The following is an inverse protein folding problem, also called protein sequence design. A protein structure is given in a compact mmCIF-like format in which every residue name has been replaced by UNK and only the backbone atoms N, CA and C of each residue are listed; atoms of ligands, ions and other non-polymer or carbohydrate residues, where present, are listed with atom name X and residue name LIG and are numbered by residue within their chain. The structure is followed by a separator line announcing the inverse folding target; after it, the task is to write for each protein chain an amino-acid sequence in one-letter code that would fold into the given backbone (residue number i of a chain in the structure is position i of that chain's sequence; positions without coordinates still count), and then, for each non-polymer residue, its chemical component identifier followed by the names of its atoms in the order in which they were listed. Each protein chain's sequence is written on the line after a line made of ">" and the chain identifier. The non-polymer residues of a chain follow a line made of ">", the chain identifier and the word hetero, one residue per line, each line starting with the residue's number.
data_IF_629903613928
#
_entry.id   IF_629903613928
#
_cell.length_a   1.000
_cell.length_b   1.000
_cell.length_c   1.000
_cell.angle_alpha   90.00
_cell.angle_beta   90.00
_cell.angle_gamma   90.00
#
_symmetry.space_group_name_H-M   'P 1'
#
loop_
_entity.id
_entity.type
_entity.pdbx_description
1 polymer ?
#
# COMPACT_ATOMS: atom_id res chain seq x y z
N UNK A 1 14.76 7.64 -24.28
CA UNK A 1 13.81 7.09 -22.75
C UNK A 1 15.00 6.29 -21.93
N UNK A 2 15.80 7.21 -20.91
CA UNK A 2 16.55 6.72 -19.92
C UNK A 2 16.00 5.49 -19.54
N UNK A 3 16.62 4.27 -19.37
CA UNK A 3 15.92 3.30 -18.60
C UNK A 3 17.56 3.21 -17.86
N UNK A 4 16.93 2.77 -16.39
CA UNK A 4 17.72 2.53 -15.06
C UNK A 4 17.77 1.46 -14.69
N UNK A 5 18.64 0.70 -15.05
CA UNK A 5 18.95 -0.75 -14.55
C UNK A 5 19.17 -1.10 -13.47
N UNK A 6 19.94 -0.36 -12.94
CA UNK A 6 20.31 -0.55 -11.08
C UNK A 6 19.39 0.63 -10.02
N UNK A 7 19.02 1.36 -10.33
CA UNK A 7 18.15 1.81 -9.65
C UNK A 7 17.48 1.16 -8.83
N UNK A 8 17.54 0.88 -7.42
CA UNK A 8 17.17 -0.26 -6.32
C UNK A 8 16.58 0.90 -5.46
N UNK A 9 16.83 2.32 -5.29
CA UNK A 9 16.30 3.20 -4.11
C UNK A 9 15.69 4.41 -4.70
N UNK A 10 14.53 4.84 -4.55
CA UNK A 10 14.00 6.38 -5.29
C UNK A 10 13.25 6.99 -4.09
N UNK A 11 14.03 8.23 -4.02
CA UNK A 11 13.49 9.18 -3.15
C UNK A 11 13.28 10.15 -3.01
N UNK A 12 11.54 10.32 -3.53
CA UNK A 12 11.25 11.86 -4.25
C UNK A 12 10.33 12.67 -2.94
N UNK A 13 10.11 11.86 -1.44
CA UNK A 13 9.16 12.40 -0.66
C UNK A 13 9.62 14.21 -0.19
N UNK A 14 8.20 14.29 0.43
CA UNK A 14 7.96 16.15 0.81
C UNK A 14 8.81 16.98 -0.15
N UNK A 15 8.29 16.78 -1.35
CA UNK A 15 7.73 17.67 -2.75
C UNK A 15 6.71 18.14 -2.84
N UNK A 16 6.44 19.50 -4.48
CA UNK A 16 5.61 19.23 -4.79
C UNK A 16 4.72 18.88 -6.00
N UNK A 17 5.24 17.95 -5.74
CA UNK A 17 5.24 17.11 -6.57
C UNK A 17 3.44 16.62 -7.30
N UNK A 18 2.92 17.38 -8.40
CA UNK A 18 1.51 16.83 -8.91
C UNK A 18 1.50 15.53 -9.65
N UNK A 19 2.33 15.45 -10.43
CA UNK A 19 2.95 13.60 -11.14
C UNK A 19 4.04 13.54 -10.62
N UNK A 20 4.14 12.16 -11.03
CA UNK A 20 5.25 11.31 -11.15
C UNK A 20 5.51 10.11 -11.97
N UNK A 21 6.22 10.55 -13.32
CA UNK A 21 6.39 9.37 -14.76
C UNK A 21 7.37 8.19 -14.11
N UNK A 22 7.63 6.68 -13.60
CA UNK A 22 8.57 6.75 -13.72
C UNK A 22 8.01 5.27 -14.49
N UNK A 23 8.79 5.05 -15.38
CA UNK A 23 9.29 3.90 -16.71
C UNK A 23 10.36 2.77 -16.44
N UNK A 24 10.30 1.64 -16.66
CA UNK A 24 10.94 0.60 -16.77
C UNK A 24 12.07 0.45 -15.92
N UNK A 25 11.78 0.24 -14.48
CA UNK A 25 12.91 0.52 -13.56
C UNK A 25 12.57 -1.32 -12.83
N UNK A 26 13.29 -2.20 -13.28
CA UNK A 26 12.95 -3.33 -13.20
C UNK A 26 13.90 -3.95 -11.47
N UNK A 27 14.98 -2.95 -11.34
CA UNK A 27 15.96 -3.40 -10.37
C UNK A 27 15.16 -2.19 -9.03
N UNK A 28 13.72 -1.59 -9.00
CA UNK A 28 13.52 -0.69 -7.65
C UNK A 28 13.20 -2.02 -6.82
N UNK A 29 13.22 -1.38 -5.52
CA UNK A 29 13.02 -2.31 -4.38
C UNK A 29 12.34 -1.21 -3.69
N UNK A 30 12.78 0.17 -3.40
CA UNK A 30 12.34 0.84 -2.49
C UNK A 30 11.73 1.90 -3.35
N UNK A 31 10.56 2.73 -3.10
CA UNK A 31 9.73 3.76 -3.53
C UNK A 31 9.16 4.71 -2.48
N UNK A 32 10.11 5.91 -2.68
CA UNK A 32 9.35 7.02 -1.14
C UNK A 32 8.53 8.27 -1.80
N UNK A 33 7.83 8.58 -2.33
CA UNK A 33 7.47 9.77 -2.59
C UNK A 33 5.93 10.11 -1.76
N UNK A 34 6.16 10.26 -0.89
CA UNK A 34 4.88 10.21 0.76
C UNK A 34 5.42 12.42 0.65
N UNK A 35 4.14 12.48 0.83
CA UNK A 35 4.57 14.22 1.07
C UNK A 35 4.60 15.15 -0.04
N UNK A 36 3.45 14.73 -0.75
CA UNK A 36 3.36 15.31 -2.33
C UNK A 36 2.02 16.00 -3.06
N UNK A 37 2.21 16.04 -3.61
CA UNK A 37 0.19 16.30 -4.41
C UNK A 37 0.29 15.77 -5.58
N UNK A 38 0.73 14.00 -5.15
CA UNK A 38 -0.24 12.94 -6.28
C UNK A 38 -1.31 12.88 -6.27
N UNK A 39 -2.13 13.06 -7.59
CA UNK A 39 -3.68 12.36 -7.61
C UNK A 39 -3.48 11.07 -7.89
N UNK A 40 -2.88 10.57 -8.54
CA UNK A 40 -2.47 9.40 -8.95
C UNK A 40 -1.14 8.78 -9.52
N UNK A 41 -0.76 7.72 -9.49
CA UNK A 41 0.54 7.47 -9.80
C UNK A 41 0.68 6.21 -10.57
N UNK A 42 0.37 5.81 -11.74
CA UNK A 42 1.12 4.65 -12.87
C UNK A 42 2.50 4.13 -12.43
N UNK A 43 2.22 2.80 -11.63
CA UNK A 43 3.43 2.19 -10.82
C UNK A 43 3.34 0.76 -12.05
N UNK A 44 4.16 0.86 -13.33
CA UNK A 44 4.06 -0.53 -14.17
C UNK A 44 5.68 -0.58 -14.10
N UNK A 45 5.85 -2.01 -14.30
CA UNK A 45 6.75 -3.17 -14.53
C UNK A 45 7.60 -2.76 -13.33
N UNK A 46 7.18 -2.56 -11.97
CA UNK A 46 8.48 -2.88 -10.44
C UNK A 46 8.14 -4.53 -9.95
N UNK A 47 8.29 -5.54 -10.48
CA UNK A 47 8.36 -6.79 -10.17
C UNK A 47 9.31 -7.07 -8.85
N UNK A 48 10.12 -6.17 -8.88
CA UNK A 48 10.83 -6.55 -7.24
C UNK A 48 10.78 -5.45 -5.95
N UNK A 49 9.35 -4.66 -6.44
CA UNK A 49 9.38 -3.40 -5.33
C UNK A 49 8.99 -3.85 -3.31
N UNK A 50 9.77 -4.04 -2.79
CA UNK A 50 9.48 -4.63 -0.95
C UNK A 50 8.82 -3.46 -0.40
N UNK A 51 8.98 -1.90 -0.91
CA UNK A 51 8.42 -0.98 0.03
C UNK A 51 7.84 0.13 -0.88
N UNK A 52 6.89 0.43 -0.37
CA UNK A 52 5.82 1.51 -0.90
C UNK A 52 5.75 2.13 -0.24
N UNK A 53 6.05 3.99 -0.57
CA UNK A 53 5.28 4.87 0.74
C UNK A 53 4.73 5.93 -0.48
N UNK A 54 3.28 6.11 0.25
CA UNK A 54 2.61 7.10 -0.77
C UNK A 54 1.92 7.94 0.38
N UNK A 55 2.27 8.18 1.72
CA UNK A 55 1.05 8.92 2.39
C UNK A 55 1.55 10.25 2.67
N UNK A 56 0.81 11.16 2.58
CA UNK A 56 0.33 12.02 2.25
C UNK A 56 0.17 12.62 1.21
N UNK A 57 -0.56 12.40 0.44
CA UNK A 57 -0.62 12.64 -1.00
C UNK A 57 -2.25 12.87 -1.15
N UNK A 58 -2.72 12.60 -2.72
CA UNK A 58 -4.16 13.07 -2.77
C UNK A 58 -5.07 12.30 -3.93
N UNK A 59 -4.09 10.63 -3.22
CA UNK A 59 -4.39 9.56 -4.09
C UNK A 59 -5.75 9.15 -4.19
N UNK A 60 -6.59 9.12 -5.09
CA UNK A 60 -7.96 8.52 -4.73
C UNK A 60 -8.13 6.88 -5.29
N UNK A 61 -6.95 6.34 -6.26
CA UNK A 61 -7.04 4.95 -6.76
C UNK A 61 -6.02 4.56 -6.82
N UNK A 62 -4.54 3.20 -6.55
CA UNK A 62 -4.30 2.92 -6.81
C UNK A 62 -4.26 1.65 -7.31
N UNK A 63 -3.31 0.88 -8.18
CA UNK A 63 -3.28 -0.29 -8.57
C UNK A 63 -1.69 -0.96 -8.35
N UNK A 64 -2.25 -1.87 -6.76
CA UNK A 64 -0.91 -2.67 -6.08
C UNK A 64 -0.55 -3.97 -6.88
N UNK A 65 -1.77 -4.08 -7.56
CA UNK A 65 -1.57 -6.13 -7.55
C UNK A 65 -0.75 -6.57 -8.10
N UNK A 66 0.69 -5.67 -8.96
CA UNK A 66 2.11 -6.54 -9.34
C UNK A 66 2.67 -6.54 -8.35
N UNK A 67 2.61 -5.79 -7.26
CA UNK A 67 4.00 -5.79 -6.61
C UNK A 67 3.62 -7.33 -5.15
N UNK A 68 3.96 -8.31 -6.05
CA UNK A 68 3.96 -9.77 -5.59
C UNK A 68 5.10 -9.61 -4.01
N UNK A 69 6.40 -8.89 -4.22
CA UNK A 69 7.49 -8.96 -3.31
C UNK A 69 6.98 -8.09 -2.35
N UNK A 70 6.08 -7.25 -2.24
CA UNK A 70 5.50 -6.14 -1.39
C UNK A 70 5.45 -5.87 -0.12
N UNK A 71 6.24 -6.11 0.94
CA UNK A 71 6.26 -6.16 2.18
C UNK A 71 5.63 -5.02 2.92
N UNK A 72 5.95 -3.50 3.01
CA UNK A 72 5.95 -2.75 3.31
C UNK A 72 4.79 -1.23 2.59
N UNK A 73 4.04 -1.53 2.53
CA UNK A 73 2.51 -0.62 2.72
C UNK A 73 2.62 0.99 2.88
N UNK A 74 2.77 1.84 2.91
CA UNK A 74 2.44 3.32 3.38
C UNK A 74 1.73 4.44 2.88
N UNK A 75 0.40 4.36 3.20
CA UNK A 75 -0.58 5.16 2.22
C UNK A 75 -1.07 6.04 3.10
N UNK A 76 -0.65 6.15 4.14
CA UNK A 76 -1.98 6.94 5.14
C UNK A 76 -2.19 8.23 4.51
N UNK A 77 -3.30 9.16 4.58
CA UNK A 77 -3.49 10.91 4.71
C UNK A 77 -3.77 10.73 2.71
N UNK A 78 -4.53 10.08 2.25
CA UNK A 78 -4.75 9.96 0.94
C UNK A 78 -6.35 10.05 0.70
N UNK A 79 -6.97 9.65 -0.18
CA UNK A 79 -8.27 9.77 -0.61
C UNK A 79 -9.36 8.13 -0.99
N UNK A 80 -8.54 7.33 -0.79
CA UNK A 80 -8.69 5.98 -1.24
C UNK A 80 -10.25 5.54 -0.83
N UNK A 81 -11.25 5.33 -1.75
CA UNK A 81 -12.04 4.43 -1.46
C UNK A 81 -11.88 3.08 -1.62
N UNK A 82 -11.53 2.41 -1.78
CA UNK A 82 -10.70 1.17 -2.08
C UNK A 82 -8.91 1.10 -2.12
N UNK A 83 -8.77 -0.39 -1.41
CA UNK A 83 -7.66 -0.89 -1.91
C UNK A 83 -7.36 -2.11 -1.70
N UNK A 84 -7.43 -2.92 -2.97
CA UNK A 84 -6.99 -4.02 -3.12
C UNK A 84 -5.47 -4.64 -2.84
N UNK A 85 -5.07 -5.44 -1.70
CA UNK A 85 -4.01 -6.23 -1.81
C UNK A 85 -4.01 -7.44 -1.94
N UNK A 86 -4.95 -8.22 -2.29
CA UNK A 86 -5.35 -9.43 -2.53
C UNK A 86 -4.41 -9.89 -2.97
N UNK A 87 -3.60 -9.75 -3.91
CA UNK A 87 -2.33 -9.90 -5.01
C UNK A 87 -0.62 -9.39 -4.04
N UNK A 88 -0.58 -9.39 -2.88
CA UNK A 88 0.47 -8.68 -1.78
C UNK A 88 0.61 -9.85 -0.68
N UNK A 89 1.30 -11.23 -1.23
CA UNK A 89 0.65 -12.29 0.01
C UNK A 89 2.21 -11.92 0.74
N UNK A 90 2.61 -11.36 0.32
CA UNK A 90 4.64 -10.88 1.37
C UNK A 90 4.11 -9.89 2.21
N UNK A 91 2.96 -9.14 2.27
CA UNK A 91 2.80 -8.02 3.32
C UNK A 91 2.75 -8.53 4.39
N UNK A 92 3.72 -7.68 5.37
CA UNK A 92 4.12 -7.23 6.87
C UNK A 92 3.02 -6.47 7.48
N UNK A 93 3.66 -5.49 6.76
CA UNK A 93 2.36 -3.98 7.59
C UNK A 93 1.61 -3.12 6.45
N UNK A 94 0.95 -2.74 7.02
CA UNK A 94 0.23 -1.64 5.78
C UNK A 94 -0.18 -0.73 6.74
N UNK A 95 -0.25 0.48 6.09
CA UNK A 95 -0.79 1.77 6.79
C UNK A 95 -1.27 2.35 6.25
N UNK A 96 -2.98 2.47 5.99
CA UNK A 96 -3.88 3.43 5.26
C UNK A 96 -4.75 3.63 6.15
N UNK A 97 -4.41 4.53 7.27
CA UNK A 97 -5.28 5.40 8.25
C UNK A 97 -5.57 6.52 7.30
N UNK A 98 -6.26 7.41 7.80
CA UNK A 98 -7.01 8.46 7.20
C UNK A 98 -7.03 8.74 5.78
N UNK A 99 -8.09 8.21 5.26
CA UNK A 99 -8.37 7.43 3.80
C UNK A 99 -10.05 7.29 3.89
N UNK A 100 -10.55 7.05 2.66
CA UNK A 100 -12.20 6.99 2.57
C UNK A 100 -12.82 5.40 2.44
N UNK A 101 -11.78 4.46 3.44
CA UNK A 101 -11.93 3.36 3.16
C UNK A 101 -12.89 2.90 3.97
N UNK A 102 -13.85 1.68 3.40
CA UNK A 102 -15.08 1.19 4.36
C UNK A 102 -14.84 0.15 4.43
N UNK A 103 -13.76 -0.91 3.83
CA UNK A 103 -13.50 -1.90 4.13
C UNK A 103 -12.33 -2.45 3.65
N UNK A 104 -11.37 -3.11 3.96
CA UNK A 104 -10.34 -4.31 3.26
C UNK A 104 -10.29 -5.84 3.78
N UNK A 105 -9.68 -6.12 2.45
CA UNK A 105 -10.07 -7.47 2.83
C UNK A 105 -8.39 -7.96 3.05
N UNK A 106 -7.84 -8.66 4.33
CA UNK A 106 -6.47 -9.67 4.43
C UNK A 106 -6.84 -11.17 3.97
N UNK A 107 -7.10 -11.54 3.73
CA UNK A 107 -7.71 -12.92 3.94
C UNK A 107 -6.47 -13.73 2.98
N UNK A 108 -5.67 -13.10 1.99
CA UNK A 108 -4.67 -13.26 1.13
C UNK A 108 -3.42 -13.06 1.97
N UNK A 109 -3.16 -11.93 2.89
CA UNK A 109 -2.22 -11.73 3.49
C UNK A 109 -1.75 -12.18 4.72
N UNK A 110 -1.28 -13.46 4.26
CA UNK A 110 -1.36 -14.25 6.16
C UNK A 110 -0.29 -13.71 6.99
N UNK A 111 0.84 -12.87 6.18
CA UNK A 111 1.58 -12.39 7.06
C UNK A 111 2.02 -10.93 7.81
N UNK A 112 0.37 -10.72 7.27
CA UNK A 112 0.46 -9.43 8.39
C UNK A 112 0.20 -9.31 9.45
N UNK A 113 0.84 -8.48 10.13
CA UNK A 113 1.46 -8.55 11.35
C UNK A 113 0.19 -7.54 11.98
N UNK A 114 -0.78 -8.00 12.77
CA UNK A 114 -2.05 -6.91 12.64
C UNK A 114 -1.53 -5.87 14.13
N UNK A 115 -0.90 -6.00 14.79
CA UNK A 115 -0.07 -4.60 15.73
C UNK A 115 0.66 -4.10 14.85
N UNK A 116 0.92 -3.99 13.50
CA UNK A 116 1.28 -3.00 12.88
C UNK A 116 0.20 -2.70 11.48
N UNK A 117 -0.49 -2.95 11.92
CA UNK A 117 -1.61 -2.95 10.77
C UNK A 117 -2.54 -1.70 11.11
N UNK A 118 -2.50 -0.35 10.52
CA UNK A 118 -2.72 0.82 10.98
C UNK A 118 -3.80 1.26 9.68
N UNK A 119 -5.30 1.38 9.86
CA UNK A 119 -6.42 1.37 9.49
C UNK A 119 -7.47 2.53 10.39
N UNK A 120 -8.67 3.12 9.60
CA UNK A 120 -9.44 4.14 10.24
C UNK A 120 -10.10 3.16 11.13
N UNK A 121 -10.88 3.66 12.36
CA UNK A 121 -11.72 2.70 13.50
C UNK A 121 -12.84 2.29 12.57
N UNK A 122 -13.44 2.84 11.73
CA UNK A 122 -14.37 3.05 10.99
C UNK A 122 -14.53 1.58 9.80
N UNK A 123 -13.56 1.65 9.56
CA UNK A 123 -13.52 0.41 8.34
C UNK A 123 -13.41 -1.16 8.55
N UNK A 124 -14.57 -1.68 8.27
CA UNK A 124 -14.36 -3.16 8.30
C UNK A 124 -13.31 -4.03 7.90
N UNK A 125 -12.56 -5.04 8.79
CA UNK A 125 -11.99 -5.72 8.22
C UNK A 125 -11.99 -7.16 8.10
N UNK A 126 -11.94 -7.52 6.71
CA UNK A 126 -12.09 -8.92 6.37
C UNK A 126 -11.03 -9.58 6.53
N UNK A 127 -11.22 -10.93 7.27
CA UNK A 127 -10.25 -11.94 7.22
C UNK A 127 -10.22 -13.40 7.98
N UNK A 128 -9.28 -13.82 7.96
CA UNK A 128 -9.68 -15.43 8.38
C UNK A 128 -9.47 -15.57 10.18
N UNK A 129 -10.33 -16.63 10.94
CA UNK A 129 -10.02 -16.53 12.09
C UNK A 129 -8.92 -16.35 13.04
N UNK A 130 -8.00 -17.02 12.30
CA UNK A 130 -7.03 -16.51 12.82
C UNK A 130 -6.05 -15.01 13.23
N UNK A 131 -6.36 -14.60 11.74
CA UNK A 131 -5.60 -12.80 11.98
C UNK A 131 -6.65 -12.31 12.73
N UNK A 132 -7.91 -12.65 12.36
CA UNK A 132 -8.86 -11.64 13.46
C UNK A 132 -8.55 -11.61 14.84
N UNK A 133 -8.16 -13.24 15.39
CA UNK A 133 -8.08 -13.31 17.17
C UNK A 133 -6.80 -12.54 17.45
N UNK A 134 -5.96 -12.55 16.65
CA UNK A 134 -4.88 -11.26 17.11
C UNK A 134 -4.54 -9.84 17.12
N UNK A 135 -6.52 -9.64 16.24
CA UNK A 135 -6.55 -7.53 16.32
C UNK A 135 -7.52 -7.35 17.50
N UNK A 136 -6.76 -6.28 18.12
CA UNK A 136 -7.25 -5.66 19.31
C UNK A 136 -8.56 -5.21 18.78
N UNK A 137 -9.30 -4.74 18.43
CA UNK A 137 -10.31 -4.07 17.98
C UNK A 137 -11.57 -4.82 17.73
N UNK A 138 -12.25 -5.41 18.13
CA UNK A 138 -13.29 -6.38 17.87
C UNK A 138 -13.89 -5.76 16.47
N UNK A 139 -13.27 -6.41 15.64
CA UNK A 139 -13.95 -6.50 13.69
C UNK A 139 -15.76 -6.57 14.54
N UNK A 140 -16.17 -5.79 13.47
CA UNK A 140 -17.37 -6.55 12.60
C UNK A 140 -16.98 -7.91 12.50
N UNK A 141 -17.22 -8.93 12.81
CA UNK A 141 -16.63 -9.81 12.09
C UNK A 141 -18.01 -10.25 11.60
N UNK A 142 -17.34 -10.36 10.08
CA UNK A 142 -18.59 -11.21 8.72
C UNK A 142 -17.75 -12.65 8.17
N UNK A 143 -18.10 -13.61 8.73
CA UNK A 143 -17.26 -14.98 8.70
C UNK A 143 -17.63 -15.24 7.62
N UNK A 144 -16.81 -15.90 6.55
CA UNK A 144 -17.17 -16.35 4.88
C UNK A 144 -16.01 -17.05 4.83
#
# INVERSE_FOLDING_TARGET
>A
MKIYFFLEDLFCARNELESLQLKNLPSLNKLWCGFNKLKNLKLEKFTNLESLSLNGNNIEEINITKFTKLKYLTIDNNKLSSLDISKNPELIQVIANNNNLKKIDITNNLKLQMHILYIDDNVEIIGNENQLKSYKKAPTIIVK
#
